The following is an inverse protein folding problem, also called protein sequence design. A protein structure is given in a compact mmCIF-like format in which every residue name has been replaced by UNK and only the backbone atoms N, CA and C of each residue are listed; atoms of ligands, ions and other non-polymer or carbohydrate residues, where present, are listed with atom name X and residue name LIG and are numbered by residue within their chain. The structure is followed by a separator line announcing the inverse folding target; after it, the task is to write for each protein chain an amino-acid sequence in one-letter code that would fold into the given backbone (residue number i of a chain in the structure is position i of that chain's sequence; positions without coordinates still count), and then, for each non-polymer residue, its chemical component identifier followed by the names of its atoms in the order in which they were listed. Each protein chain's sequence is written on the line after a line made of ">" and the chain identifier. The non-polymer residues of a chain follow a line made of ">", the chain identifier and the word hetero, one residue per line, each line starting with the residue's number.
data_IF_782123703073
#
_entry.id   IF_782123703073
#
_cell.length_a   1.000
_cell.length_b   1.000
_cell.length_c   1.000
_cell.angle_alpha   90.00
_cell.angle_beta   90.00
_cell.angle_gamma   90.00
#
_symmetry.space_group_name_H-M   'P 1'
#
loop_
_entity.id
_entity.type
_entity.pdbx_description
1 polymer ?
#
# COMPACT_ATOMS: atom_id res chain seq x y z
N UNK A 1 -18.27 31.45 -37.11
CA UNK A 1 -17.45 30.48 -37.05
C UNK A 1 -15.86 31.55 -36.87
N UNK A 2 -15.22 30.37 -36.37
CA UNK A 2 -14.47 30.53 -34.78
C UNK A 2 -13.51 31.17 -34.52
N UNK A 3 -13.99 32.39 -33.10
CA UNK A 3 -12.59 33.18 -32.44
C UNK A 3 -12.37 32.24 -31.26
N UNK A 4 -13.70 32.13 -30.57
CA UNK A 4 -14.33 31.34 -29.28
C UNK A 4 -13.47 30.41 -28.82
N UNK A 5 -13.67 29.23 -29.78
CA UNK A 5 -13.44 27.85 -29.54
C UNK A 5 -11.07 27.64 -29.15
N UNK A 6 -10.61 29.00 -29.76
CA UNK A 6 -9.25 28.93 -29.88
C UNK A 6 -8.65 29.86 -28.80
N UNK A 7 -9.52 30.66 -28.17
CA UNK A 7 -9.20 31.23 -27.02
C UNK A 7 -8.94 29.76 -25.56
N UNK A 8 -9.98 29.30 -25.94
CA UNK A 8 -10.75 28.26 -24.64
C UNK A 8 -9.52 26.79 -24.58
N UNK A 9 -8.94 26.63 -26.04
CA UNK A 9 -8.09 25.94 -26.33
C UNK A 9 -6.99 26.07 -25.83
N UNK A 10 -6.65 27.44 -25.99
CA UNK A 10 -5.59 28.31 -25.75
C UNK A 10 -5.37 27.89 -23.54
N UNK A 11 -6.37 28.18 -23.41
CA UNK A 11 -6.31 28.36 -21.64
C UNK A 11 -6.50 27.34 -21.17
N UNK A 12 -6.98 26.16 -21.95
CA UNK A 12 -7.59 24.52 -21.30
C UNK A 12 -5.24 24.03 -21.79
N UNK A 13 -4.83 24.43 -22.32
CA UNK A 13 -3.55 23.84 -22.47
C UNK A 13 -2.49 25.22 -21.76
N UNK A 14 -2.83 26.35 -21.45
CA UNK A 14 -1.94 27.33 -20.60
C UNK A 14 -2.38 26.50 -18.74
N UNK A 15 -3.83 26.17 -18.83
CA UNK A 15 -3.86 25.56 -17.35
C UNK A 15 -3.77 23.71 -17.35
N UNK A 16 -3.06 23.49 -18.07
CA UNK A 16 -2.35 21.94 -18.40
C UNK A 16 -1.04 22.50 -17.62
N UNK A 17 -0.23 23.34 -18.61
CA UNK A 17 0.96 24.22 -18.20
C UNK A 17 1.43 24.57 -16.52
N UNK A 18 0.46 25.29 -16.40
CA UNK A 18 0.39 25.58 -14.89
C UNK A 18 0.12 24.85 -13.58
N UNK A 19 0.01 23.19 -13.79
CA UNK A 19 -0.44 21.90 -13.49
C UNK A 19 1.65 21.79 -12.76
N UNK A 20 2.45 22.47 -13.50
CA UNK A 20 3.96 22.31 -13.40
C UNK A 20 4.42 22.06 -12.43
N UNK A 21 4.01 22.20 -11.09
CA UNK A 21 4.05 21.94 -9.39
C UNK A 21 5.03 21.20 -9.48
N UNK A 22 4.51 19.93 -9.91
CA UNK A 22 4.97 18.59 -9.50
C UNK A 22 5.62 17.54 -10.62
N UNK A 23 6.43 17.98 -11.52
CA UNK A 23 6.98 17.49 -12.69
C UNK A 23 8.15 17.73 -12.71
N UNK A 24 8.86 16.26 -12.74
CA UNK A 24 10.42 15.78 -13.01
C UNK A 24 10.81 16.30 -13.92
N UNK A 25 11.70 16.97 -14.39
CA UNK A 25 12.45 17.60 -15.28
C UNK A 25 13.14 16.12 -16.13
N UNK A 26 12.87 15.44 -17.47
CA UNK A 26 13.56 14.34 -17.69
C UNK A 26 13.91 14.37 -18.57
N UNK A 27 15.08 13.67 -19.23
CA UNK A 27 15.37 14.34 -21.02
C UNK A 27 13.67 13.28 -21.69
N UNK A 28 13.82 13.61 -23.16
CA UNK A 28 13.43 13.54 -24.07
C UNK A 28 13.07 11.45 -24.06
N UNK A 29 14.15 11.19 -24.08
CA UNK A 29 14.75 9.73 -24.18
C UNK A 29 14.09 8.81 -22.84
N UNK A 30 13.43 9.13 -22.17
CA UNK A 30 12.29 9.01 -21.11
C UNK A 30 13.60 8.17 -19.76
N UNK A 31 14.25 7.31 -20.16
CA UNK A 31 14.91 6.75 -18.68
C UNK A 31 16.42 7.46 -18.45
N UNK A 32 16.62 8.27 -17.67
CA UNK A 32 17.76 8.77 -16.93
C UNK A 32 19.50 7.58 -17.33
N UNK A 33 20.10 7.62 -17.69
CA UNK A 33 20.69 6.96 -17.48
C UNK A 33 22.46 7.23 -16.58
N UNK A 34 22.58 6.48 -15.81
CA UNK A 34 23.20 6.27 -14.82
C UNK A 34 24.71 6.23 -15.26
N UNK A 35 25.67 6.91 -14.15
CA UNK A 35 26.99 6.28 -14.33
C UNK A 35 27.84 5.69 -13.02
N UNK A 36 28.32 4.11 -13.86
CA UNK A 36 28.37 3.22 -13.21
C UNK A 36 29.09 3.49 -11.78
N UNK A 37 30.11 4.04 -11.90
CA UNK A 37 31.39 4.87 -11.00
C UNK A 37 30.56 5.38 -9.44
N UNK A 38 29.04 5.55 -9.40
CA UNK A 38 28.30 6.18 -8.11
C UNK A 38 27.35 5.15 -7.47
N UNK A 39 27.38 3.77 -8.35
CA UNK A 39 26.73 2.84 -7.74
C UNK A 39 27.09 1.43 -7.75
N UNK A 40 26.90 0.91 -6.42
CA UNK A 40 27.73 -0.86 -6.30
C UNK A 40 26.50 -1.64 -6.79
N UNK A 41 26.65 -2.64 -7.73
CA UNK A 41 25.99 -3.89 -8.16
C UNK A 41 25.60 -4.52 -6.80
N UNK A 42 24.74 -4.99 -6.40
CA UNK A 42 24.18 -5.58 -5.42
C UNK A 42 23.13 -6.63 -5.88
N UNK A 43 22.98 -8.04 -5.49
CA UNK A 43 21.18 -8.64 -5.84
C UNK A 43 20.69 -8.03 -5.85
N UNK A 44 19.77 -8.12 -7.06
CA UNK A 44 18.59 -7.12 -7.55
C UNK A 44 17.48 -7.44 -6.80
N UNK A 45 16.85 -6.68 -5.69
CA UNK A 45 15.28 -6.85 -4.96
C UNK A 45 14.45 -7.63 -5.40
N UNK A 46 14.28 -6.55 -7.07
CA UNK A 46 12.91 -6.36 -7.76
C UNK A 46 12.34 -8.00 -8.07
N UNK A 47 11.40 -7.97 -8.49
CA UNK A 47 10.57 -9.32 -8.67
C UNK A 47 9.13 -8.08 -9.84
N UNK A 48 9.22 -8.06 -11.16
CA UNK A 48 8.69 -7.39 -12.28
C UNK A 48 7.73 -8.24 -12.59
N UNK A 49 7.18 -7.74 -13.04
CA UNK A 49 5.47 -8.84 -13.24
C UNK A 49 6.03 -8.89 -14.88
N UNK A 50 6.71 -8.46 -15.44
CA UNK A 50 7.60 -8.68 -16.67
C UNK A 50 8.45 -10.23 -16.65
N UNK A 51 9.12 -10.26 -15.63
CA UNK A 51 10.01 -11.08 -15.30
C UNK A 51 9.68 -12.47 -14.96
N UNK A 52 9.25 -13.37 -15.83
CA UNK A 52 8.36 -14.13 -15.61
C UNK A 52 9.32 -15.51 -15.00
N UNK A 53 10.27 -15.88 -14.81
CA UNK A 53 11.09 -16.33 -14.20
C UNK A 53 11.21 -15.92 -12.84
N UNK A 54 11.32 -14.64 -12.57
CA UNK A 54 11.33 -14.61 -11.10
C UNK A 54 10.18 -14.40 -10.55
N UNK A 55 9.36 -14.32 -11.27
CA UNK A 55 7.82 -14.05 -10.55
C UNK A 55 7.37 -15.88 -10.37
N UNK A 56 7.77 -16.89 -11.17
CA UNK A 56 7.45 -18.11 -10.75
C UNK A 56 8.65 -18.40 -9.60
N UNK A 57 9.85 -18.21 -9.82
CA UNK A 57 10.49 -18.63 -8.60
C UNK A 57 10.08 -18.29 -7.29
N UNK A 58 9.64 -16.96 -7.41
CA UNK A 58 8.48 -16.00 -6.08
C UNK A 58 7.61 -17.32 -5.94
N UNK A 59 6.67 -17.59 -6.79
CA UNK A 59 5.81 -18.31 -6.88
C UNK A 59 5.70 -19.34 -6.72
N UNK A 60 6.83 -20.40 -7.03
CA UNK A 60 7.18 -21.47 -6.49
C UNK A 60 7.73 -21.64 -4.89
N UNK A 61 8.62 -20.34 -4.35
CA UNK A 61 8.79 -20.07 -3.08
C UNK A 61 7.82 -20.10 -1.97
N UNK A 62 6.95 -19.28 -2.47
CA UNK A 62 5.62 -19.13 -1.50
C UNK A 62 4.62 -20.59 -1.93
N UNK A 63 4.32 -20.79 -3.06
CA UNK A 63 4.00 -22.54 -3.02
C UNK A 63 4.77 -23.14 -1.90
N UNK A 64 5.99 -23.91 -2.32
CA UNK A 64 6.26 -24.64 -1.38
C UNK A 64 6.74 -24.52 0.51
N UNK A 65 6.68 -22.76 0.52
CA UNK A 65 6.16 -22.59 1.75
C UNK A 65 4.66 -22.76 2.35
N UNK A 66 3.74 -22.81 1.64
CA UNK A 66 2.45 -22.59 1.42
C UNK A 66 2.06 -24.48 1.61
N UNK A 67 3.04 -25.27 1.14
CA UNK A 67 2.35 -26.22 1.52
C UNK A 67 3.12 -27.46 1.58
N UNK A 68 4.57 -27.41 2.10
CA UNK A 68 5.61 -28.26 2.45
C UNK A 68 5.80 -27.40 3.89
N UNK A 69 5.62 -26.31 4.45
CA UNK A 69 6.07 -25.92 5.69
C UNK A 69 5.54 -26.76 6.80
N UNK A 70 6.42 -26.98 8.29
CA UNK A 70 5.93 -27.83 8.57
C UNK A 70 5.12 -27.47 9.70
N UNK A 71 5.05 -26.20 10.01
CA UNK A 71 3.76 -25.31 10.44
C UNK A 71 3.03 -24.60 9.75
N UNK A 72 1.56 -24.53 9.87
CA UNK A 72 0.63 -23.65 8.75
C UNK A 72 1.33 -22.43 8.71
N UNK A 73 1.15 -22.08 7.40
CA UNK A 73 1.90 -20.68 7.37
C UNK A 73 0.90 -19.34 7.40
N UNK A 74 1.00 -18.15 8.26
CA UNK A 74 0.09 -17.11 8.08
C UNK A 74 0.78 -15.89 7.15
N UNK A 75 -0.46 -15.22 5.92
CA UNK A 75 -0.08 -14.11 5.55
C UNK A 75 -0.74 -13.29 6.04
N UNK A 76 -0.26 -11.96 6.14
CA UNK A 76 -0.57 -10.65 6.64
C UNK A 76 0.00 -9.68 4.95
N UNK A 77 -1.74 -9.29 4.28
CA UNK A 77 -1.25 -8.62 3.26
C UNK A 77 -2.10 -7.33 3.96
N UNK A 78 -1.46 -6.15 3.71
CA UNK A 78 -1.61 -4.57 4.30
C UNK A 78 -2.12 -4.04 2.93
N UNK A 79 -3.05 -3.56 3.12
CA UNK A 79 -3.64 -2.53 1.84
C UNK A 79 -3.36 -1.23 1.70
N UNK A 80 -3.20 -0.69 0.47
CA UNK A 80 -3.36 0.61 0.75
C UNK A 80 -3.95 1.21 1.03
N UNK A 81 -4.38 2.70 1.09
CA UNK A 81 -5.31 3.51 1.89
C UNK A 81 -4.98 4.69 2.65
N UNK A 82 -3.97 5.41 1.94
CA UNK A 82 -3.24 6.58 2.73
C UNK A 82 -3.55 6.82 4.18
N UNK A 83 -3.99 8.00 4.64
CA UNK A 83 -4.39 8.54 5.74
C UNK A 83 -4.99 7.51 7.24
N UNK A 84 -5.99 6.42 6.10
CA UNK A 84 -6.79 5.54 6.65
C UNK A 84 -5.45 4.32 7.52
N UNK A 85 -4.63 3.91 6.52
CA UNK A 85 -3.30 3.59 7.67
C UNK A 85 -3.49 3.48 9.28
N UNK A 86 -3.81 4.50 9.62
CA UNK A 86 -3.49 4.78 11.06
C UNK A 86 -4.95 3.76 11.79
N UNK A 87 -5.81 3.31 10.97
CA UNK A 87 -6.72 2.29 11.24
C UNK A 87 -6.32 0.50 11.31
N UNK A 88 -5.34 0.42 10.24
CA UNK A 88 -4.25 -0.74 10.49
C UNK A 88 -3.82 -1.10 11.29
N UNK A 89 -2.96 0.75 11.31
CA UNK A 89 -1.65 0.20 12.86
C UNK A 89 -2.25 -0.25 13.92
N UNK A 90 -3.63 0.52 14.24
CA UNK A 90 -4.38 0.40 15.49
C UNK A 90 -4.77 -1.30 15.50
N UNK A 91 -5.12 -1.86 14.35
CA UNK A 91 -5.78 -3.28 14.32
C UNK A 91 -4.47 -4.07 14.76
N UNK A 92 -3.32 -3.99 14.52
CA UNK A 92 -2.18 -4.78 14.63
C UNK A 92 -1.94 -4.53 16.39
N UNK A 93 -1.74 -3.13 16.67
CA UNK A 93 -1.52 -2.98 18.11
C UNK A 93 -2.61 -3.81 18.74
N UNK A 94 -3.97 -3.21 18.70
CA UNK A 94 -4.91 -4.14 19.32
C UNK A 94 -4.63 -5.43 19.45
N UNK A 95 -4.37 -6.20 18.36
CA UNK A 95 -4.68 -7.75 17.79
C UNK A 95 -3.18 -8.12 19.24
N UNK A 96 -2.18 -7.40 18.93
CA UNK A 96 -0.74 -7.86 20.07
C UNK A 96 -1.21 -7.54 21.26
N UNK A 97 -2.35 -6.91 21.58
CA UNK A 97 -3.27 -6.50 22.99
C UNK A 97 -3.82 -7.70 23.39
N UNK A 98 -4.69 -8.27 22.36
CA UNK A 98 -5.15 -9.39 22.34
C UNK A 98 -4.58 -10.50 22.78
N UNK A 99 -3.37 -10.71 22.79
CA UNK A 99 -2.40 -12.15 22.74
C UNK A 99 -2.65 -12.74 22.00
N UNK A 100 -3.29 -12.53 20.88
CA UNK A 100 -3.59 -13.78 19.78
C UNK A 100 -2.91 -13.09 18.25
N UNK A 101 -2.41 -12.61 18.50
CA UNK A 101 -1.26 -11.92 17.20
C UNK A 101 -0.67 -12.70 16.58
N UNK A 102 -0.44 -13.68 15.53
CA UNK A 102 0.93 -14.57 15.30
C UNK A 102 1.34 -14.07 14.77
N UNK A 103 2.55 -14.92 14.52
CA UNK A 103 3.91 -14.87 13.59
C UNK A 103 3.60 -14.74 12.36
N UNK A 104 3.50 -14.22 11.40
CA UNK A 104 3.20 -13.79 10.07
C UNK A 104 4.95 -14.44 8.95
N UNK A 105 4.35 -15.54 8.25
CA UNK A 105 5.90 -15.96 7.26
C UNK A 105 5.70 -14.81 6.60
N UNK A 106 5.14 -14.31 5.77
CA UNK A 106 4.79 -13.19 4.33
C UNK A 106 3.77 -12.17 4.99
N UNK A 107 4.70 -11.20 5.43
CA UNK A 107 3.72 -9.97 5.17
C UNK A 107 4.23 -9.02 3.77
N UNK A 108 3.12 -8.89 3.14
CA UNK A 108 3.10 -7.64 2.06
C UNK A 108 2.64 -6.49 2.62
N UNK A 109 2.91 -5.61 1.71
CA UNK A 109 2.10 -4.07 1.77
C UNK A 109 2.57 -3.24 0.42
N UNK A 110 1.22 -2.24 0.49
CA UNK A 110 1.17 -1.12 -0.75
C UNK A 110 0.63 -0.31 0.35
N UNK A 111 1.16 1.11 -0.27
CA UNK A 111 0.94 2.50 -0.04
C UNK A 111 1.21 2.51 1.71
N UNK A 112 0.48 3.13 2.48
CA UNK A 112 0.43 2.95 3.76
C UNK A 112 0.62 1.74 4.47
N UNK A 113 0.15 0.58 3.41
CA UNK A 113 0.35 -0.72 4.56
C UNK A 113 2.22 -1.10 3.71
N UNK A 114 2.57 -0.54 3.25
CA UNK A 114 4.15 -0.79 3.05
C UNK A 114 5.02 0.08 4.15
N UNK A 115 4.59 1.49 4.99
CA UNK A 115 5.02 1.73 5.43
C UNK A 115 4.36 0.91 7.04
N UNK A 116 3.40 0.57 7.04
CA UNK A 116 3.14 -0.30 7.78
C UNK A 116 4.16 -1.87 7.89
N UNK A 117 4.11 -2.62 7.16
CA UNK A 117 4.65 -3.85 6.97
C UNK A 117 5.77 -4.38 7.34
N UNK A 118 6.91 -3.38 7.07
CA UNK A 118 8.18 -3.58 8.39
C UNK A 118 8.03 -3.86 9.34
N UNK A 119 7.01 -3.24 10.43
CA UNK A 119 6.93 -2.86 12.16
C UNK A 119 6.08 -4.49 11.86
N UNK A 120 4.98 -4.74 11.23
CA UNK A 120 4.09 -5.64 11.17
C UNK A 120 4.81 -7.02 11.11
N UNK A 121 5.74 -7.03 10.56
CA UNK A 121 6.90 -8.10 9.74
C UNK A 121 7.28 -8.43 11.36
N UNK A 122 8.06 -7.30 12.05
CA UNK A 122 9.23 -7.54 12.89
C UNK A 122 8.47 -7.75 14.38
N UNK A 123 6.90 -7.68 14.30
CA UNK A 123 5.87 -8.20 15.87
C UNK A 123 5.79 -6.97 16.24
N UNK A 124 4.94 -7.99 17.96
CA UNK A 124 4.67 -7.22 19.03
C UNK A 124 5.92 -5.84 19.67
N UNK A 125 6.86 -6.52 19.21
CA UNK A 125 8.23 -5.86 19.72
C UNK A 125 8.32 -4.22 19.46
N UNK A 126 8.00 -4.01 17.92
CA UNK A 126 7.73 -2.69 17.07
C UNK A 126 6.59 -2.29 16.91
N UNK A 127 5.56 -2.63 17.82
CA UNK A 127 4.08 -1.86 17.79
C UNK A 127 4.33 -0.20 18.67
N UNK A 128 5.57 -0.01 19.35
CA UNK A 128 5.27 1.32 19.91
C UNK A 128 5.98 2.10 17.97
N UNK A 129 6.97 1.93 17.64
CA UNK A 129 7.37 2.48 16.94
C UNK A 129 6.03 2.57 15.12
N UNK A 130 5.38 1.50 15.44
CA UNK A 130 4.25 1.55 14.54
C UNK A 130 3.25 2.42 15.05
N UNK A 131 3.50 2.63 15.78
CA UNK A 131 2.18 3.58 16.91
C UNK A 131 2.40 5.01 17.12
N UNK A 132 4.02 5.06 17.27
CA UNK A 132 4.54 6.17 16.94
C UNK A 132 4.31 7.25 15.47
N UNK A 133 4.27 6.38 14.33
CA UNK A 133 4.25 6.53 12.84
C UNK A 133 2.66 7.16 12.60
N UNK A 134 1.48 6.75 13.27
CA UNK A 134 0.24 6.27 12.54
C UNK A 134 -0.31 7.03 13.96
N UNK A 135 -0.36 7.14 15.13
CA UNK A 135 -1.42 7.72 16.16
C UNK A 135 -0.45 8.67 17.20
N UNK A 136 0.94 8.70 17.06
CA UNK A 136 1.52 9.57 18.53
C UNK A 136 2.08 11.12 17.70
N UNK A 137 1.14 11.34 17.80
CA UNK A 137 1.75 13.32 17.48
C UNK A 137 3.23 13.83 18.82
N UNK A 138 3.16 13.09 19.33
CA UNK A 138 4.02 13.07 20.77
C UNK A 138 5.58 12.23 20.57
N UNK A 139 6.67 13.37 20.62
CA UNK A 139 7.91 12.67 21.08
C UNK A 139 8.94 12.03 20.69
N UNK A 140 9.10 12.53 19.35
CA UNK A 140 10.76 13.05 19.04
C UNK A 140 10.72 14.18 18.00
N UNK A 141 11.03 14.95 18.08
CA UNK A 141 11.27 16.64 17.22
C UNK A 141 9.96 16.93 16.76
N UNK A 142 9.71 17.93 16.81
CA UNK A 142 8.61 19.32 16.34
C UNK A 142 9.21 19.17 14.85
N UNK A 143 9.81 18.34 14.23
CA UNK A 143 9.88 18.49 12.69
C UNK A 143 8.67 17.17 12.16
N UNK A 144 8.57 15.84 12.82
CA UNK A 144 7.45 15.57 12.10
C UNK A 144 5.92 15.71 12.10
N UNK A 145 5.68 16.70 12.78
CA UNK A 145 4.47 17.42 13.08
C UNK A 145 4.01 18.26 11.96
N UNK A 146 5.24 19.17 11.47
CA UNK A 146 5.70 19.98 10.59
C UNK A 146 5.48 19.09 9.26
N UNK A 147 6.13 18.43 8.78
CA UNK A 147 5.95 17.13 7.91
C UNK A 147 4.37 16.86 7.71
N UNK A 148 3.94 16.26 8.71
CA UNK A 148 2.33 16.02 8.34
C UNK A 148 1.55 16.97 8.35
N UNK A 149 2.11 18.58 8.62
CA UNK A 149 1.01 19.39 8.55
C UNK A 149 0.96 20.04 7.46
N UNK A 150 2.27 20.03 6.61
CA UNK A 150 2.38 20.42 5.62
C UNK A 150 1.64 19.74 4.41
N UNK A 151 1.29 18.26 4.41
CA UNK A 151 0.55 17.81 3.80
C UNK A 151 -0.83 18.62 3.65
N UNK A 152 -1.37 18.93 4.31
CA UNK A 152 -2.78 19.72 4.77
C UNK A 152 -2.95 20.84 3.88
N UNK A 153 -1.65 21.86 3.55
CA UNK A 153 -1.67 22.58 2.71
C UNK A 153 -2.31 22.75 1.26
N UNK A 154 -3.15 23.69 0.62
CA UNK A 154 -3.67 23.31 -0.65
C UNK A 154 -2.80 24.21 -1.43
N UNK A 155 -1.80 23.50 -2.53
CA UNK A 155 -1.33 23.64 -3.02
C UNK A 155 0.43 23.78 -3.14
N UNK A 156 0.93 23.01 -1.77
CA UNK A 156 2.06 22.61 -1.87
C UNK A 156 2.35 21.25 -1.11
N UNK A 157 2.36 20.14 -2.62
CA UNK A 157 3.09 18.72 -2.40
C UNK A 157 4.01 18.54 -1.51
N UNK A 158 4.45 19.03 -0.48
CA UNK A 158 5.94 18.75 0.01
C UNK A 158 5.83 17.40 0.31
N UNK A 159 7.11 16.85 -0.72
CA UNK A 159 7.99 15.08 -0.62
C UNK A 159 8.48 15.23 0.85
N UNK A 160 9.25 16.48 0.89
CA UNK A 160 9.81 16.54 2.13
C UNK A 160 9.23 15.55 3.43
N UNK A 161 7.91 15.88 3.87
CA UNK A 161 7.30 15.15 4.48
C UNK A 161 7.52 13.76 4.90
N UNK A 162 7.19 13.09 3.75
CA UNK A 162 6.63 11.38 3.98
C UNK A 162 7.78 11.50 4.23
N UNK A 163 9.06 12.00 3.06
CA UNK A 163 10.49 11.64 3.01
C UNK A 163 10.67 11.42 5.06
N UNK A 164 10.82 12.69 5.57
CA UNK A 164 11.45 12.79 6.79
C UNK A 164 10.81 11.71 7.68
N UNK A 165 10.00 11.71 7.52
CA UNK A 165 8.66 10.28 8.73
C UNK A 165 9.50 9.06 8.33
N UNK A 166 9.87 8.54 7.00
CA UNK A 166 10.32 7.41 6.16
C UNK A 166 12.01 7.71 6.90
N UNK A 167 12.46 8.10 6.87
CA UNK A 167 14.11 8.24 7.03
C UNK A 167 13.93 8.13 8.65
N UNK A 168 12.85 9.07 9.71
CA UNK A 168 13.23 8.63 10.84
C UNK A 168 12.86 7.24 11.55
N UNK A 169 11.99 6.41 10.82
CA UNK A 169 11.82 5.20 11.18
C UNK A 169 12.50 3.87 10.53
N UNK A 170 12.78 4.44 9.36
CA UNK A 170 13.59 3.55 8.31
C UNK A 170 15.13 3.54 8.82
N UNK A 171 15.68 2.71 10.48
CA UNK A 171 17.01 2.99 10.79
C UNK A 171 18.08 1.31 10.27
N UNK A 172 19.44 1.63 10.58
CA UNK A 172 20.20 0.61 10.00
C UNK A 172 19.55 -0.64 10.81
N UNK A 173 18.98 -0.84 12.24
CA UNK A 173 18.63 -1.74 13.02
C UNK A 173 17.59 -2.09 12.62
N UNK A 174 16.66 -1.52 12.23
CA UNK A 174 15.57 -1.86 11.81
C UNK A 174 15.91 -3.07 10.57
N UNK A 175 16.62 -2.64 9.71
CA UNK A 175 17.07 -3.40 8.61
C UNK A 175 17.90 -4.50 8.92
N UNK A 176 18.88 -3.99 10.19
CA UNK A 176 19.06 -5.84 10.47
C UNK A 176 18.42 -6.60 10.79
N UNK A 177 17.14 -6.40 11.94
CA UNK A 177 16.28 -7.22 12.33
C UNK A 177 15.31 -7.56 10.87
N UNK A 178 15.24 -6.69 10.16
CA UNK A 178 14.26 -7.89 8.81
C UNK A 178 15.27 -8.52 8.23
N UNK A 179 16.89 -8.66 8.10
CA UNK A 179 17.79 -9.66 7.40
C UNK A 179 17.70 -10.80 8.54
N UNK A 180 17.48 -10.10 9.85
CA UNK A 180 17.67 -11.68 10.79
C UNK A 180 16.38 -12.57 10.65
N UNK A 181 15.16 -12.10 10.31
CA UNK A 181 13.97 -12.36 10.10
C UNK A 181 13.59 -13.41 8.39
N UNK A 182 14.22 -12.90 7.79
CA UNK A 182 14.23 -13.31 6.35
C UNK A 182 15.45 -14.26 6.22
N UNK A 183 16.45 -14.62 6.88
CA UNK A 183 17.15 -15.25 7.08
C UNK A 183 17.07 -16.44 7.86
N UNK A 184 16.02 -16.43 8.75
CA UNK A 184 15.08 -17.38 9.32
C UNK A 184 14.01 -17.92 8.43
N UNK A 185 13.94 -17.48 7.18
CA UNK A 185 12.97 -17.65 5.83
C UNK A 185 11.39 -16.72 5.91
N UNK A 186 11.66 -15.95 6.62
CA UNK A 186 10.26 -14.95 6.27
C UNK A 186 10.63 -14.49 5.34
N UNK A 187 9.21 -13.56 4.83
CA UNK A 187 9.58 -12.50 3.49
C UNK A 187 8.70 -11.30 3.75
N UNK A 188 9.29 -10.45 3.24
CA UNK A 188 8.49 -8.60 3.55
C UNK A 188 8.91 -8.57 2.22
N UNK A 189 7.68 -8.29 1.27
CA UNK A 189 7.47 -7.95 0.15
C UNK A 189 6.55 -6.42 0.03
N UNK A 190 7.10 -5.55 -0.67
CA UNK A 190 6.29 -4.22 -1.17
C UNK A 190 6.40 -4.27 -2.24
N UNK A 191 4.92 -3.46 -2.22
CA UNK A 191 4.61 -3.17 -3.78
C UNK A 191 4.63 -1.76 -4.39
N UNK A 192 5.50 -0.97 -5.79
CA UNK A 192 5.46 -0.12 -5.98
C UNK A 192 5.08 0.08 -7.33
N UNK A 193 3.87 0.31 -8.62
CA UNK A 193 4.02 0.76 -9.86
C UNK A 193 5.35 1.58 -10.50
N UNK A 194 5.76 0.81 -11.51
CA UNK A 194 6.78 1.21 -12.35
C UNK A 194 6.11 2.34 -13.65
N UNK A 195 5.96 3.37 -13.99
CA UNK A 195 4.89 4.11 -14.93
C UNK A 195 5.59 3.69 -16.15
N UNK A 196 7.20 3.63 -16.10
CA UNK A 196 7.16 3.84 -17.68
C UNK A 196 7.04 2.45 -18.20
N UNK A 197 7.08 1.80 -17.47
CA UNK A 197 6.58 0.21 -17.98
C UNK A 197 4.85 -0.21 -17.26
N UNK A 198 4.33 0.72 -16.87
CA UNK A 198 3.36 0.54 -16.21
C UNK A 198 2.59 -0.75 -15.81
N UNK A 199 3.98 -1.63 -15.06
CA UNK A 199 3.41 -2.91 -13.94
C UNK A 199 3.95 -2.68 -12.71
N UNK A 200 3.23 -3.72 -12.14
CA UNK A 200 3.63 -3.39 -10.68
C UNK A 200 5.16 -4.39 -10.46
N UNK A 201 5.77 -3.54 -9.85
CA UNK A 201 7.19 -4.30 -9.06
C UNK A 201 7.01 -4.28 -7.67
N UNK A 202 7.17 -5.72 -7.17
CA UNK A 202 7.66 -6.30 -6.04
C UNK A 202 8.83 -6.37 -5.36
N UNK A 203 9.03 -6.00 -4.42
CA UNK A 203 10.20 -5.78 -3.61
C UNK A 203 10.60 -6.68 -2.27
N UNK A 204 11.74 -7.48 -2.87
CA UNK A 204 11.93 -8.43 -1.42
C UNK A 204 13.34 -7.18 -0.26
N UNK A 205 11.72 -6.95 0.53
CA UNK A 205 12.64 -5.75 1.23
C UNK A 205 13.54 -6.68 1.89
N UNK A 206 13.70 -8.26 2.46
CA UNK A 206 14.96 -9.16 3.25
C UNK A 206 15.99 -9.15 2.72
N UNK A 207 15.97 -9.94 1.00
CA UNK A 207 16.74 -9.58 0.41
C UNK A 207 17.83 -8.00 0.57
N UNK A 208 17.12 -6.97 0.52
CA UNK A 208 17.76 -5.66 0.50
C UNK A 208 17.93 -5.51 1.49
N UNK A 209 17.41 -5.70 3.13
CA UNK A 209 17.77 -5.53 3.97
C UNK A 209 19.38 -6.21 4.06
N UNK A 210 19.64 -7.49 3.72
CA UNK A 210 20.65 -8.36 4.05
C UNK A 210 21.62 -7.95 3.21
N UNK A 211 21.62 -7.03 2.55
CA UNK A 211 23.06 -6.51 1.58
C UNK A 211 23.58 -5.31 2.75
N UNK A 212 23.09 -5.02 3.66
CA UNK A 212 23.75 -3.81 4.74
C UNK A 212 24.24 -2.90 4.29
N UNK A 213 24.71 -1.48 4.56
CA UNK A 213 25.38 -0.27 4.18
C UNK A 213 24.11 0.80 3.87
N UNK A 214 24.65 1.93 3.67
CA UNK A 214 24.39 2.93 3.16
C UNK A 214 23.48 3.01 2.10
N UNK A 215 23.94 2.50 0.93
CA UNK A 215 22.85 1.95 -0.06
C UNK A 215 21.84 1.64 0.11
N UNK A 216 21.65 0.15 0.83
CA UNK A 216 20.32 -0.46 1.12
C UNK A 216 19.74 0.01 2.35
N UNK A 217 19.91 1.25 3.18
CA UNK A 217 18.95 1.78 3.66
C UNK A 217 18.15 2.43 3.13
N UNK A 218 19.13 3.48 1.57
CA UNK A 218 18.66 4.62 1.05
C UNK A 218 17.13 3.99 0.37
N UNK A 219 18.12 3.13 -0.75
CA UNK A 219 17.00 2.23 -1.60
C UNK A 219 15.95 1.54 -0.96
N UNK A 220 16.24 1.28 0.53
CA UNK A 220 14.64 0.94 1.47
C UNK A 220 13.74 1.82 1.68
N UNK A 221 14.43 2.71 2.14
CA UNK A 221 13.60 3.85 2.14
C UNK A 221 12.83 4.71 0.92
N UNK A 222 13.42 4.75 -0.23
CA UNK A 222 12.97 5.29 -1.66
C UNK A 222 12.06 4.02 -2.12
N UNK A 223 11.92 2.89 -1.85
CA UNK A 223 11.29 1.90 -2.16
C UNK A 223 9.81 2.04 -1.27
N UNK A 224 9.43 2.35 -0.16
CA UNK A 224 8.57 2.61 0.79
C UNK A 224 8.37 4.17 0.41
N UNK A 225 8.94 5.38 0.63
CA UNK A 225 8.62 6.14 -0.06
C UNK A 225 7.43 6.28 -1.38
N UNK A 226 8.13 5.65 -2.45
CA UNK A 226 7.67 5.19 -3.62
C UNK A 226 6.37 4.48 -3.65
N UNK A 227 6.38 3.58 -3.15
CA UNK A 227 5.39 2.86 -2.46
C UNK A 227 3.69 3.60 -1.51
N UNK A 228 3.75 4.58 -1.28
CA UNK A 228 3.32 5.49 -0.33
C UNK A 228 2.96 6.89 -1.51
N UNK A 229 3.65 7.19 -2.76
CA UNK A 229 3.55 8.32 -3.65
C UNK A 229 2.58 8.24 -4.09
N UNK A 230 1.18 8.85 -3.99
CA UNK A 230 -0.05 8.72 -4.08
C UNK A 230 -0.07 9.53 -5.46
N UNK A 231 -0.37 9.10 -6.79
CA UNK A 231 -0.54 10.43 -7.89
C UNK A 231 -1.33 11.64 -7.82
N UNK A 232 -0.57 12.60 -8.08
CA UNK A 232 -1.29 13.80 -7.39
C UNK A 232 -1.78 14.47 -6.21
N UNK A 233 -0.93 13.56 -5.33
CA UNK A 233 -0.64 13.82 -4.06
C UNK A 233 1.10 14.36 -3.65
N UNK A 234 1.51 13.22 -3.92
CA UNK A 234 3.12 13.47 -3.83
C UNK A 234 3.49 12.96 -5.25
N UNK A 235 4.97 13.87 -5.60
CA UNK A 235 5.57 13.00 -6.45
C UNK A 235 6.27 11.89 -6.91
N UNK A 236 6.36 11.29 -7.57
CA UNK A 236 7.23 9.94 -8.19
C UNK A 236 8.25 10.18 -7.59
N UNK A 237 8.87 8.79 -7.24
CA UNK A 237 9.85 8.72 -6.75
C UNK A 237 11.05 8.16 -8.26
N UNK A 238 12.32 8.71 -8.29
CA UNK A 238 12.95 7.59 -9.18
C UNK A 238 14.00 6.82 -8.60
N UNK A 239 14.07 5.46 -8.81
CA UNK A 239 14.57 4.27 -8.34
C UNK A 239 15.28 4.14 -9.29
N UNK A 240 16.52 3.66 -8.89
CA UNK A 240 17.85 3.18 -9.99
C UNK A 240 17.62 1.72 -9.91
N UNK A 241 18.13 1.36 -11.10
CA UNK A 241 17.88 0.46 -11.53
C UNK A 241 18.74 -0.16 -13.10
N UNK A 242 18.24 -1.25 -14.00
CA UNK A 242 19.05 -1.86 -15.05
C UNK A 242 18.04 -2.07 -16.06
N UNK A 243 18.65 -2.04 -17.11
CA UNK A 243 17.44 -2.16 -18.63
C UNK A 243 17.58 -3.54 -19.21
N UNK A 244 16.78 -3.53 -19.82
CA UNK A 244 17.01 -5.21 -20.86
C UNK A 244 18.64 -5.00 -21.25
N UNK A 245 19.32 -3.90 -21.41
CA UNK A 245 20.49 -4.02 -22.02
C UNK A 245 21.61 -3.89 -21.08
N UNK A 246 21.74 -3.77 -19.70
CA UNK A 246 22.58 -4.06 -18.75
C UNK A 246 22.94 -2.82 -17.97
N UNK A 247 21.99 -1.90 -18.03
CA UNK A 247 22.24 -0.82 -18.88
C UNK A 247 22.04 0.31 -17.07
N UNK A 248 22.40 0.87 -16.15
CA UNK A 248 22.25 1.61 -15.05
C UNK A 248 21.30 2.70 -15.87
N UNK A 249 19.55 2.92 -14.73
CA UNK A 249 19.23 3.70 -15.46
C UNK A 249 18.19 3.99 -14.13
N UNK A 250 17.51 4.70 -13.99
CA UNK A 250 16.52 5.42 -13.51
C UNK A 250 14.86 5.33 -14.04
N UNK A 251 14.18 4.53 -13.17
CA UNK A 251 12.66 4.34 -12.90
C UNK A 251 11.72 4.87 -12.31
N UNK A 252 10.57 5.50 -12.96
CA UNK A 252 9.87 6.36 -12.14
C UNK A 252 8.61 5.73 -11.73
N UNK A 253 8.85 5.44 -10.40
CA UNK A 253 7.49 4.87 -8.92
C UNK A 253 6.78 5.76 -8.41
N UNK A 254 5.54 5.23 -8.42
CA UNK A 254 4.50 5.54 -7.55
C UNK A 254 3.75 4.24 -6.56
N UNK A 255 2.88 4.91 -6.12
CA UNK A 255 2.38 4.04 -5.49
C UNK A 255 1.79 3.04 -6.05
N UNK A 256 1.79 1.67 -5.08
CA UNK A 256 1.54 0.15 -5.80
C UNK A 256 0.04 -0.04 -5.84
N UNK A 257 -0.84 0.95 -5.12
CA UNK A 257 -2.45 1.14 -5.36
C UNK A 257 -2.90 2.08 -6.84
N UNK A 258 -1.87 1.79 -7.89
CA UNK A 258 -2.52 2.49 -8.92
C UNK A 258 -2.77 0.30 -9.71
N UNK A 259 -1.90 -0.01 -9.45
CA UNK A 259 -2.37 -1.35 -10.14
C UNK A 259 -2.84 -2.31 -8.97
N UNK A 260 -2.42 -2.61 -7.70
CA UNK A 260 -3.03 -3.41 -6.78
C UNK A 260 -2.99 -3.12 -5.58
N UNK A 261 -4.66 -3.46 -5.02
CA UNK A 261 -4.84 -2.62 -3.51
C UNK A 261 -4.16 -3.21 -2.40
N UNK A 262 -3.74 -4.64 -2.35
CA UNK A 262 -2.70 -5.17 -1.56
C UNK A 262 -2.20 -6.44 -2.59
N UNK A 263 -1.41 -6.86 -1.72
CA UNK A 263 -0.50 -8.27 -2.93
C UNK A 263 -1.32 -9.22 -1.53
N UNK A 264 -1.52 -10.30 -1.73
CA UNK A 264 -1.95 -11.37 -1.21
C UNK A 264 -1.42 -12.55 -1.50
N UNK A 265 -2.13 -13.17 -2.94
CA UNK A 265 -1.49 -13.89 -3.61
C UNK A 265 -0.65 -13.21 -4.66
N UNK A 266 0.26 -13.58 -5.30
CA UNK A 266 1.20 -13.44 -6.46
C UNK A 266 0.08 -13.82 -7.30
N UNK A 267 0.16 -12.90 -8.96
CA UNK A 267 -1.06 -12.74 -9.66
C UNK A 267 -0.54 -14.45 -10.53
N UNK A 268 0.69 -14.72 -10.65
CA UNK A 268 0.96 -15.96 -11.05
C UNK A 268 0.91 -17.35 -10.58
N UNK A 269 0.40 -16.97 -9.39
CA UNK A 269 -0.05 -17.93 -8.94
C UNK A 269 -1.43 -18.45 -8.43
N UNK A 270 -2.21 -17.22 -9.45
CA UNK A 270 -3.74 -17.46 -9.36
C UNK A 270 -4.00 -18.12 -10.57
N UNK A 271 -3.24 -18.12 -11.19
CA UNK A 271 -4.06 -19.04 -12.81
C UNK A 271 -3.17 -20.29 -12.34
N UNK A 272 -2.68 -21.09 -11.14
CA UNK A 272 -2.27 -22.23 -11.17
C UNK A 272 -4.12 -23.10 -11.09
N UNK A 273 -4.38 -23.68 -11.60
CA UNK A 273 -5.97 -24.46 -11.20
C UNK A 273 -5.56 -25.70 -10.34
N UNK A 274 -4.90 -26.67 -10.32
CA UNK A 274 -3.85 -27.42 -10.03
C UNK A 274 -4.43 -27.24 -8.43
N UNK A 275 -5.45 -27.95 -7.85
CA UNK A 275 -5.84 -27.82 -6.40
C UNK A 275 -3.93 -28.23 -5.29
N UNK A 276 -3.41 -27.53 -5.09
CA UNK A 276 -2.65 -28.07 -4.10
C UNK A 276 -3.19 -27.94 -2.86
N UNK A 277 -3.38 -28.87 -1.75
CA UNK A 277 -4.10 -28.49 -0.44
C UNK A 277 -3.15 -28.20 0.82
N UNK A 278 -3.16 -26.63 0.82
CA UNK A 278 -2.88 -26.25 2.45
C UNK A 278 -2.70 -27.18 3.36
N UNK A 279 -1.68 -27.26 4.28
CA UNK A 279 -1.80 -27.63 5.41
C UNK A 279 -2.82 -26.81 6.31
N UNK A 280 -3.30 -27.66 6.97
CA UNK A 280 -4.52 -27.68 8.23
C UNK A 280 -4.57 -26.17 8.64
N UNK A 281 -5.21 -25.11 8.84
CA UNK A 281 -4.37 -23.74 9.65
C UNK A 281 -4.27 -22.72 9.09
N UNK A 282 -3.47 -22.85 7.38
CA UNK A 282 -2.54 -22.08 6.63
C UNK A 282 -3.79 -20.80 6.63
N UNK A 283 -3.52 -19.69 6.92
CA UNK A 283 -3.85 -18.37 6.61
C UNK A 283 -3.94 -17.20 6.06
N UNK A 284 -4.85 -16.64 5.28
CA UNK A 284 -4.40 -15.15 4.27
C UNK A 284 -5.42 -14.09 5.31
N UNK A 285 -4.86 -13.62 5.94
CA UNK A 285 -5.49 -12.29 6.78
C UNK A 285 -4.88 -11.06 5.81
N UNK A 286 -6.09 -10.04 5.73
CA UNK A 286 -6.07 -9.03 4.52
C UNK A 286 -6.62 -7.85 5.05
N UNK A 287 -5.79 -6.27 6.07
CA UNK A 287 -6.11 -5.83 6.29
C UNK A 287 -6.15 -4.75 5.49
N UNK A 288 -7.46 -4.23 5.15
CA UNK A 288 -7.63 -3.19 4.47
C UNK A 288 -7.88 -1.63 5.12
N UNK A 289 -7.17 -1.21 4.69
CA UNK A 289 -6.75 0.63 5.04
C UNK A 289 -7.96 1.38 4.53
N UNK A 290 -9.50 0.81 5.02
CA UNK A 290 -10.09 1.46 3.97
C UNK A 290 -11.52 0.58 3.93
N UNK A 291 -12.66 1.33 3.52
CA UNK A 291 -13.93 0.17 3.71
C UNK A 291 -14.38 -0.23 2.49
N UNK A 292 -14.77 -1.42 2.12
CA UNK A 292 -15.16 -2.37 1.08
C UNK A 292 -16.19 -1.66 0.00
N UNK A 293 -17.34 -1.27 1.50
CA UNK A 293 -18.45 -0.75 0.79
C UNK A 293 -18.72 -0.04 -0.41
N UNK A 294 -19.55 0.18 -0.79
CA UNK A 294 -19.70 1.66 -1.55
C UNK A 294 -20.07 2.71 -0.94
N UNK A 295 -19.72 3.98 -0.40
CA UNK A 295 -20.70 4.99 0.17
C UNK A 295 -21.41 5.77 -1.07
N UNK A 296 -22.55 5.85 -0.91
CA UNK A 296 -23.16 7.10 -1.61
C UNK A 296 -23.16 8.31 -0.95
N UNK A 297 -22.94 9.34 -2.23
CA UNK A 297 -22.47 10.19 -1.68
C UNK A 297 -23.06 11.30 -3.12
N UNK A 298 -23.55 12.54 -2.68
CA UNK A 298 -23.26 13.41 -4.01
C UNK A 298 -21.93 14.16 -3.94
N UNK A 299 -21.24 13.78 -5.23
CA UNK A 299 -20.02 14.29 -5.53
C UNK A 299 -20.46 15.98 -6.19
N UNK A 300 -19.19 17.28 -5.86
CA UNK A 300 -19.20 17.99 -5.57
C UNK A 300 -18.68 18.51 -7.68
N UNK A 301 -19.40 19.32 -7.96
CA UNK A 301 -18.97 19.89 -9.62
C UNK A 301 -17.63 20.44 -9.68
N UNK A 302 -16.97 20.05 -8.97
CA UNK A 302 -15.56 20.34 -8.61
C UNK A 302 -14.00 19.46 -9.61
N UNK A 303 -13.40 19.97 -10.76
CA UNK A 303 -12.28 19.11 -11.12
C UNK A 303 -11.59 18.27 -9.82
N UNK A 304 -11.19 18.72 -8.48
CA UNK A 304 -10.04 18.06 -7.49
C UNK A 304 -11.59 16.75 -6.64
N UNK A 305 -12.54 17.09 -6.70
CA UNK A 305 -13.40 16.28 -6.37
C UNK A 305 -14.07 15.44 -6.99
N UNK A 306 -14.17 15.65 -8.30
CA UNK A 306 -14.50 14.54 -9.43
C UNK A 306 -13.42 13.65 -9.59
N UNK A 307 -11.69 14.24 -9.30
CA UNK A 307 -10.85 12.90 -9.64
C UNK A 307 -10.70 12.10 -7.85
N UNK A 308 -10.91 13.18 -7.04
CA UNK A 308 -10.85 12.26 -5.97
C UNK A 308 -12.04 11.30 -5.63
N UNK A 309 -12.99 11.52 -6.46
CA UNK A 309 -14.49 10.56 -6.57
C UNK A 309 -13.87 9.38 -7.27
N UNK A 310 -13.38 9.82 -8.46
CA UNK A 310 -12.50 8.81 -9.81
C UNK A 310 -12.02 8.12 -8.92
N UNK A 311 -11.23 8.22 -8.34
CA UNK A 311 -10.22 7.75 -7.79
C UNK A 311 -10.48 6.60 -6.43
N UNK A 312 -11.10 7.06 -5.59
CA UNK A 312 -11.78 6.29 -4.75
C UNK A 312 -12.74 5.17 -5.32
N UNK A 313 -13.48 5.62 -6.16
CA UNK A 313 -14.39 4.78 -6.75
C UNK A 313 -13.98 3.26 -7.59
N UNK A 314 -12.45 3.58 -7.89
CA UNK A 314 -11.93 2.88 -8.98
C UNK A 314 -11.04 2.06 -8.36
N UNK A 315 -10.44 2.72 -6.84
CA UNK A 315 -9.91 1.76 -5.82
C UNK A 315 -10.59 1.09 -5.10
N UNK A 316 -11.80 1.33 -4.69
CA UNK A 316 -12.87 0.14 -4.23
C UNK A 316 -13.42 -0.89 -5.13
N UNK A 317 -13.42 -0.67 -6.03
CA UNK A 317 -13.50 -1.55 -7.20
C UNK A 317 -12.58 -2.73 -7.83
N UNK A 318 -11.54 -2.23 -7.60
CA UNK A 318 -10.43 -2.94 -7.81
C UNK A 318 -10.12 -4.18 -6.39
N UNK A 319 -10.11 -3.56 -5.51
CA UNK A 319 -9.98 -3.78 -3.99
C UNK A 319 -11.29 -4.89 -4.00
N UNK A 320 -12.33 -5.04 -4.36
CA UNK A 320 -13.51 -6.27 -4.48
C UNK A 320 -13.08 -7.08 -5.17
N UNK A 321 -12.71 -6.95 -7.08
CA UNK A 321 -12.00 -7.84 -7.14
C UNK A 321 -11.16 -8.52 -6.93
N UNK A 322 -9.93 -8.09 -6.12
CA UNK A 322 -8.85 -8.49 -5.88
C UNK A 322 -9.12 -9.26 -4.39
N UNK A 323 -10.19 -9.11 -3.83
CA UNK A 323 -10.63 -9.85 -2.81
C UNK A 323 -11.46 -11.22 -3.15
N UNK A 324 -12.04 -10.97 -4.47
CA UNK A 324 -12.76 -11.51 -5.11
C UNK A 324 -11.83 -13.19 -5.12
N UNK A 325 -10.93 -12.72 -6.11
CA UNK A 325 -9.90 -13.74 -6.30
C UNK A 325 -9.36 -14.13 -5.68
N UNK A 326 -8.81 -13.54 -4.66
CA UNK A 326 -7.86 -13.93 -3.56
C UNK A 326 -8.77 -15.38 -2.47
N UNK A 327 -10.20 -15.14 -2.47
CA UNK A 327 -11.07 -15.46 -1.90
C UNK A 327 -11.17 -16.88 -2.57
N UNK A 328 -11.45 -16.77 -3.93
CA UNK A 328 -11.43 -18.30 -5.08
C UNK A 328 -10.06 -19.09 -4.72
N UNK A 329 -9.09 -18.00 -4.84
CA UNK A 329 -8.00 -18.82 -4.56
C UNK A 329 -8.02 -19.40 -3.37
N UNK A 330 -8.18 -18.73 -1.88
CA UNK A 330 -8.34 -19.32 -0.85
C UNK A 330 -9.43 -20.75 -0.36
N UNK A 331 -10.17 -20.99 -1.31
CA UNK A 331 -11.40 -21.74 -1.55
C UNK A 331 -10.57 -23.24 -2.08
N UNK A 332 -9.91 -22.75 -3.36
CA UNK A 332 -9.51 -23.84 -4.11
C UNK A 332 -8.44 -24.68 -3.60
N UNK A 333 -7.78 -23.65 -2.16
CA UNK A 333 -6.34 -24.23 -1.85
C UNK A 333 -6.87 -24.84 -0.27
N UNK A 334 -7.91 -24.70 0.11
CA UNK A 334 -7.80 -25.14 1.73
C UNK A 334 -7.36 -23.95 2.83
N UNK A 335 -7.37 -22.70 2.39
CA UNK A 335 -7.09 -21.56 3.48
C UNK A 335 -7.88 -20.95 3.95
N UNK A 336 -7.91 -20.50 4.73
CA UNK A 336 -8.58 -19.36 5.95
C UNK A 336 -8.27 -17.76 5.07
N UNK A 337 -9.19 -17.69 4.35
CA UNK A 337 -9.15 -16.20 4.23
C UNK A 337 -9.88 -15.44 5.22
N UNK A 338 -9.11 -13.96 6.19
CA UNK A 338 -9.74 -13.51 6.78
C UNK A 338 -9.62 -11.98 6.54
N UNK A 339 -10.42 -11.13 6.81
CA UNK A 339 -10.82 -9.67 6.48
C UNK A 339 -10.73 -8.42 7.85
N UNK A 340 -9.77 -7.76 7.66
CA UNK A 340 -10.17 -6.29 9.00
C UNK A 340 -10.50 -5.58 7.74
N UNK A 341 -11.69 -4.30 8.01
CA UNK A 341 -11.31 -3.15 7.07
C UNK A 341 -11.88 -2.22 8.24
N UNK A 342 -12.25 -0.69 7.63
CA UNK A 342 -12.91 0.22 8.35
C UNK A 342 -14.70 -0.07 7.75
N UNK A 343 -15.19 -0.14 9.07
CA UNK A 343 -16.51 -0.18 9.31
C UNK A 343 -17.42 0.78 8.06
N UNK A 344 -18.26 0.09 7.32
CA UNK A 344 -18.94 1.19 6.22
C UNK A 344 -19.87 2.04 7.70
N UNK A 345 -19.99 3.55 7.09
CA UNK A 345 -20.31 4.21 7.79
C UNK A 345 -20.05 5.11 8.75
N UNK A 346 -18.37 4.49 8.90
CA UNK A 346 -17.33 5.76 9.80
C UNK A 346 -16.95 6.67 8.72
N UNK A 347 -16.99 7.97 8.85
CA UNK A 347 -16.60 8.68 7.92
C UNK A 347 -14.60 8.25 8.40
N UNK A 348 -14.11 8.32 7.40
CA UNK A 348 -13.13 8.12 6.64
C UNK A 348 -12.51 8.54 5.52
N UNK A 349 -11.33 9.45 5.57
CA UNK A 349 -10.82 9.54 3.51
C UNK A 349 -9.40 9.55 3.98
N UNK A 350 -9.34 8.56 2.70
CA UNK A 350 -7.84 8.27 2.64
C UNK A 350 -6.81 9.49 2.51
N UNK A 351 -7.37 10.77 2.19
CA UNK A 351 -6.57 11.77 1.73
C UNK A 351 -6.52 12.88 2.73
N UNK A 352 -7.40 12.58 4.37
CA UNK A 352 -7.65 13.22 4.81
C UNK A 352 -6.07 13.43 6.37
N UNK A 353 -5.26 13.95 6.06
CA UNK A 353 -3.83 13.64 7.47
C UNK A 353 -4.46 14.29 8.82
N UNK A 354 -5.47 14.99 8.59
CA UNK A 354 -6.02 15.42 9.90
C UNK A 354 -5.22 14.32 11.88
N UNK A 355 -4.67 14.81 12.19
CA UNK A 355 -3.72 13.75 13.42
C UNK A 355 -5.21 13.49 14.47
N UNK A 356 -6.23 14.55 14.22
CA UNK A 356 -7.10 14.11 15.39
C UNK A 356 -8.04 13.00 15.12
N UNK A 357 -8.06 12.95 13.02
CA UNK A 357 -8.99 12.10 12.58
C UNK A 357 -7.87 10.37 12.29
N UNK A 358 -6.72 10.73 12.56
CA UNK A 358 -6.19 9.66 12.07
C UNK A 358 -5.49 8.89 13.61
N UNK A 359 -5.93 9.58 14.79
CA UNK A 359 -5.94 9.42 15.89
C UNK A 359 -6.76 8.85 16.14
N UNK A 360 -8.38 8.80 15.93
CA UNK A 360 -9.72 8.37 16.50
C UNK A 360 -9.32 6.91 15.20
N UNK A 361 -9.62 6.80 14.17
CA UNK A 361 -9.48 5.95 13.48
C UNK A 361 -7.87 4.76 14.10
N UNK A 362 -6.94 5.07 14.54
CA UNK A 362 -6.24 4.28 15.26
C UNK A 362 -6.69 3.41 16.71
N UNK A 363 -7.38 4.54 16.96
CA UNK A 363 -8.30 4.08 18.17
C UNK A 363 -9.61 2.86 18.29
N UNK A 364 -9.98 3.27 17.30
CA UNK A 364 -10.96 2.06 16.39
C UNK A 364 -10.38 0.92 16.10
N UNK A 365 -9.54 1.30 15.63
CA UNK A 365 -8.63 -0.43 14.92
C UNK A 365 -8.23 -1.27 16.35
N UNK A 366 -7.58 0.03 17.24
CA UNK A 366 -7.24 -0.92 18.33
C UNK A 366 -7.94 -1.68 19.36
N UNK A 367 -9.26 -1.15 19.39
CA UNK A 367 -10.35 -1.54 20.36
C UNK A 367 -11.15 -2.39 19.61
N UNK A 368 -10.93 -2.28 18.50
CA UNK A 368 -11.93 -3.53 17.62
C UNK A 368 -11.10 -5.04 17.83
N UNK A 369 -9.46 -4.89 17.37
CA UNK A 369 -8.88 -5.89 17.40
C UNK A 369 -8.75 -6.50 18.96
N UNK A 370 -8.24 -5.54 19.90
CA UNK A 370 -8.53 -6.02 21.30
C UNK A 370 -9.21 -7.06 22.19
N UNK A 371 -11.00 -6.02 21.51
CA UNK A 371 -11.57 -6.63 21.45
C UNK A 371 -12.05 -8.33 20.92
N UNK A 372 -11.61 -8.44 20.11
CA UNK A 372 -11.28 -9.59 18.99
C UNK A 372 -12.93 -9.64 17.95
N UNK A 373 -13.15 -8.04 17.43
CA UNK A 373 -13.93 -8.01 16.71
C UNK A 373 -13.59 -7.53 15.29
N UNK A 374 -12.00 -7.55 14.67
CA UNK A 374 -11.95 -6.90 13.80
C UNK A 374 -11.82 -7.72 12.30
N UNK A 375 -11.33 -8.83 13.34
CA UNK A 375 -11.30 -10.16 11.94
C UNK A 375 -12.56 -10.90 11.41
N UNK A 376 -13.39 -11.07 10.31
CA UNK A 376 -13.95 -11.56 9.94
C UNK A 376 -13.65 -12.55 8.65
N UNK A 377 -13.65 -13.99 9.20
CA UNK A 377 -13.43 -14.92 8.21
C UNK A 377 -14.30 -15.02 7.05
N UNK A 378 -13.77 -14.20 5.96
CA UNK A 378 -14.50 -14.38 4.59
C UNK A 378 -14.93 -15.88 3.85
N UNK A 379 -16.62 -15.97 4.18
CA UNK A 379 -16.80 -17.23 3.54
C UNK A 379 -18.08 -17.15 2.36
N UNK A 380 -17.39 -17.28 1.25
CA UNK A 380 -18.98 -16.98 -0.03
C UNK A 380 -18.73 -15.94 -0.23
N UNK A 381 -19.88 -15.06 -1.05
CA UNK A 381 -19.11 -13.74 -2.32
C UNK A 381 -18.90 -12.55 -1.52
N UNK A 382 -17.64 -11.77 -1.76
CA UNK A 382 -17.42 -10.44 -1.23
C UNK A 382 -18.85 -9.83 -0.85
N UNK A 383 -18.75 -8.88 0.66
CA UNK A 383 -19.87 -8.33 0.53
C UNK A 383 -19.94 -7.34 -0.12
N UNK A 384 -21.09 -7.82 -0.98
CA UNK A 384 -22.15 -6.56 -1.49
C UNK A 384 -22.52 -5.34 -0.35
N UNK A 385 -22.10 -3.72 -0.38
CA UNK A 385 -23.15 -3.04 0.17
C UNK A 385 -24.76 -3.57 0.48
N UNK A 386 -24.99 -3.28 1.82
CA UNK A 386 -26.67 -3.53 1.81
C UNK A 386 -27.14 -2.38 1.39
N UNK A 387 -28.04 -1.83 0.74
CA UNK A 387 -28.76 -1.09 0.11
C UNK A 387 -28.98 -0.01 1.24
N UNK A 388 -28.22 1.29 1.38
CA UNK A 388 -29.22 1.90 2.77
C UNK A 388 -30.74 2.35 2.52
N UNK A 389 -30.86 2.28 3.75
CA UNK A 389 -32.75 2.40 4.41
C UNK A 389 -33.22 3.16 2.67
N UNK A 390 -34.21 2.90 1.70
CA UNK A 390 -34.78 3.52 0.96
C UNK A 390 -35.27 4.72 0.90
N UNK A 391 -34.33 6.01 0.52
CA UNK A 391 -34.70 6.91 0.56
C UNK A 391 -36.22 7.11 0.43
N UNK A 392 -37.06 7.76 1.73
CA UNK A 392 -38.28 7.90 1.66
C UNK A 392 -39.02 8.65 0.41
N UNK A 393 -39.89 8.38 -0.20
CA UNK A 393 -40.41 9.38 -0.94
C UNK A 393 -40.74 10.57 -0.87
N UNK A 394 -40.38 11.36 -1.34
CA UNK A 394 -40.55 13.33 -1.16
C UNK A 394 -42.15 13.07 -0.95
N UNK A 395 -41.92 13.94 0.42
CA UNK A 395 -43.37 14.38 0.53
C UNK A 395 -43.69 15.45 0.03
N UNK A 396 -44.38 15.29 -0.84
CA UNK A 396 -45.15 16.33 -2.11
C UNK A 396 -45.79 17.67 -0.63
N UNK A 397 -45.18 18.78 -0.79
CA UNK A 397 -45.57 19.48 0.05
C UNK A 397 -47.27 20.13 -0.45
N UNK A 398 -48.14 19.29 -1.56
CA UNK A 398 -49.34 20.41 -1.25
C UNK A 398 -50.00 19.19 -1.02
N UNK A 399 -51.01 19.35 0.32
CA UNK A 399 -52.03 18.11 0.61
C UNK A 399 -52.42 19.03 2.25
#
# INVERSE_FOLDING_TARGET
>A
MPRTTAGLVASLLAAFWLAGCGTIDRPEGGIIRLDSQTWRPTEDPRIRAGDTARVEALATEIGDRLWRASEPPIILALSGGGANGAYGAGVLTGWTESGTRPAFQVVTGVSTGALAAPFAFLGPEWDDELRGAYAEGRTRDLLGWRSFAALVTPGLFDSGALKDLVEAYVTPELLRQIAIEHARGRRLLIVTTNLDAQESVIWDMGVLASQGGDQAVELFREVLLASASIPGVFPPVMISGVDDQGRLVEEMHVDGGVNTPFLGIPESLLTVTTPTRAPEGTALYVLINGQIGRTQVITRGTLPAILARAYDTMSKANLRTSLAVNLAFAERNGLGLYVAAIPDGVEASSLDFDPESMAALFERGRAAAAAGSAWTKLEGPVPEPVAGPEAAPPVNPEG
#
